data_IF_630895172064
#
_entry.id   IF_630895172064
#
_cell.length_a   1.000
_cell.length_b   1.000
_cell.length_c   1.000
_cell.angle_alpha   90.00
_cell.angle_beta   90.00
_cell.angle_gamma   90.00
#
_symmetry.space_group_name_H-M   'P 1'
#
loop_
_entity.id
_entity.type
_entity.pdbx_description
1 polymer ?
#
# COMPACT_ATOMS: atom_id res chain seq x y z
N UNK A 1 27.04 4.45 21.43
CA UNK A 1 26.15 4.55 20.39
C UNK A 1 26.21 6.16 21.76
N UNK A 2 26.52 7.46 20.64
CA UNK A 2 26.58 8.78 21.14
C UNK A 2 25.16 8.79 20.83
N UNK A 3 24.06 9.78 21.66
CA UNK A 3 22.86 10.34 21.34
C UNK A 3 22.76 11.15 20.51
N UNK A 4 22.20 11.82 19.74
CA UNK A 4 22.27 12.52 18.71
C UNK A 4 21.21 13.73 19.06
N UNK A 5 21.40 15.37 19.54
CA UNK A 5 20.28 16.15 19.98
C UNK A 5 20.07 17.00 18.78
N UNK A 6 20.61 17.42 17.68
CA UNK A 6 20.60 18.51 16.75
C UNK A 6 19.44 17.83 15.80
N UNK A 7 19.10 18.55 15.46
CA UNK A 7 17.94 18.40 14.65
C UNK A 7 18.13 18.05 13.05
N UNK A 8 18.95 18.62 12.60
CA UNK A 8 20.00 18.02 11.34
C UNK A 8 20.60 16.43 11.48
N UNK A 9 20.91 16.40 12.64
CA UNK A 9 21.60 15.04 12.79
C UNK A 9 20.46 13.71 12.62
N UNK A 10 19.12 14.28 13.88
CA UNK A 10 18.29 13.62 13.80
C UNK A 10 17.61 13.16 12.39
N UNK A 11 17.46 14.35 11.58
CA UNK A 11 17.19 13.97 10.25
C UNK A 11 17.96 13.29 9.43
N UNK A 12 18.87 13.50 9.46
CA UNK A 12 20.25 12.47 8.63
C UNK A 12 20.18 11.30 9.61
N UNK A 13 20.26 10.88 10.40
CA UNK A 13 19.78 9.81 10.79
C UNK A 13 18.98 8.87 10.68
N UNK A 14 17.40 9.05 10.72
CA UNK A 14 16.22 9.04 9.90
C UNK A 14 16.42 8.67 8.46
N UNK A 15 16.81 9.46 7.87
CA UNK A 15 17.03 9.47 6.33
C UNK A 15 18.13 8.04 6.01
N UNK A 16 19.29 8.35 6.49
CA UNK A 16 19.85 6.98 7.03
C UNK A 16 19.20 5.51 6.89
N UNK A 17 18.89 5.56 8.08
CA UNK A 17 18.23 4.37 8.48
C UNK A 17 16.76 3.88 7.63
N UNK A 18 16.46 4.70 7.30
CA UNK A 18 14.85 4.32 5.84
C UNK A 18 15.76 4.24 4.96
N UNK A 19 16.31 4.69 4.55
CA UNK A 19 17.35 4.23 3.16
C UNK A 19 17.65 3.19 2.86
N UNK A 20 18.14 2.65 4.26
CA UNK A 20 18.92 1.32 4.44
C UNK A 20 18.29 0.50 4.28
N UNK A 21 16.54 0.83 5.19
CA UNK A 21 15.77 -0.22 5.58
C UNK A 21 14.88 -0.54 3.97
N UNK A 22 14.82 0.19 3.41
CA UNK A 22 13.67 0.57 2.22
C UNK A 22 14.45 -0.29 1.16
N UNK A 23 15.75 0.09 0.98
CA UNK A 23 17.06 -0.47 -0.22
C UNK A 23 17.45 -1.66 0.44
N UNK A 24 17.48 -2.50 0.95
CA UNK A 24 17.40 -3.60 1.60
C UNK A 24 17.76 -4.87 0.77
N UNK A 25 16.13 -4.89 -0.31
CA UNK A 25 15.82 -5.79 -0.91
C UNK A 25 16.14 -5.94 -2.44
N UNK A 26 16.83 -4.67 -3.12
CA UNK A 26 17.43 -3.94 -3.85
C UNK A 26 18.62 -4.83 -4.14
N UNK A 27 19.52 -4.99 -2.94
CA UNK A 27 20.77 -5.73 -3.08
C UNK A 27 20.50 -7.32 -2.41
N UNK A 28 19.61 -7.61 -2.65
CA UNK A 28 19.27 -9.14 -2.32
C UNK A 28 18.05 -9.87 -3.25
N UNK A 29 17.34 -9.18 -4.20
CA UNK A 29 16.64 -9.32 -5.18
C UNK A 29 17.44 -9.80 -6.46
N UNK A 30 18.58 -9.26 -6.98
CA UNK A 30 19.54 -10.37 -7.77
C UNK A 30 19.51 -11.58 -7.82
N UNK A 31 19.32 -12.21 -7.02
CA UNK A 31 19.66 -13.84 -6.63
C UNK A 31 18.57 -14.58 -6.67
N UNK A 32 17.30 -14.49 -6.55
CA UNK A 32 16.01 -14.97 -6.86
C UNK A 32 14.75 -14.64 -6.73
N UNK A 33 14.81 -14.15 -8.10
CA UNK A 33 13.11 -14.09 -8.15
C UNK A 33 12.17 -15.06 -9.30
N UNK A 34 11.79 -16.06 -8.67
CA UNK A 34 10.56 -16.78 -8.80
C UNK A 34 10.11 -15.93 -9.47
N UNK A 35 9.37 -15.69 -10.95
CA UNK A 35 8.28 -14.77 -11.06
C UNK A 35 7.23 -15.60 -10.75
N UNK A 36 6.24 -15.87 -9.76
CA UNK A 36 5.02 -15.88 -9.48
C UNK A 36 4.05 -15.73 -11.06
N UNK A 37 3.94 -16.06 -12.05
CA UNK A 37 3.19 -16.06 -13.60
C UNK A 37 1.60 -16.56 -12.77
N UNK A 38 1.31 -14.61 -12.56
CA UNK A 38 -0.34 -15.00 -12.54
C UNK A 38 -0.73 -15.04 -13.64
N UNK A 39 -2.15 -15.95 -14.25
CA UNK A 39 -2.38 -16.03 -15.63
C UNK A 39 -3.40 -15.42 -14.87
N UNK A 40 -3.30 -13.81 -15.55
CA UNK A 40 -4.22 -13.08 -15.49
C UNK A 40 -4.97 -12.98 -16.82
N UNK A 41 -6.38 -12.79 -17.22
CA UNK A 41 -6.26 -12.64 -18.70
C UNK A 41 -6.34 -10.73 -18.27
N UNK A 42 -6.20 -10.02 -19.86
CA UNK A 42 -6.12 -8.82 -19.56
C UNK A 42 -7.79 -8.25 -19.71
N UNK A 43 -8.65 -9.10 -20.02
CA UNK A 43 -10.18 -8.80 -20.02
C UNK A 43 -10.63 -9.11 -18.44
N UNK A 44 -9.78 -9.87 -17.67
CA UNK A 44 -10.04 -9.66 -16.12
C UNK A 44 -10.04 -8.57 -15.63
N UNK A 45 -9.13 -7.22 -15.94
CA UNK A 45 -8.47 -5.83 -15.27
C UNK A 45 -9.78 -5.16 -15.69
N UNK A 46 -10.85 -5.49 -16.84
CA UNK A 46 -11.12 -4.78 -17.64
C UNK A 46 -10.23 -3.52 -18.40
N UNK A 47 -10.96 -2.98 -19.63
CA UNK A 47 -10.14 -2.20 -20.39
C UNK A 47 -9.68 -0.73 -19.91
N UNK A 48 -10.76 -0.14 -18.80
CA UNK A 48 -10.85 1.35 -18.50
C UNK A 48 -11.39 1.40 -17.04
N UNK A 49 -10.75 2.41 -16.45
CA UNK A 49 -11.02 2.79 -14.99
C UNK A 49 -12.74 4.06 -15.45
N UNK A 50 -14.11 3.09 -14.11
CA UNK A 50 -14.85 3.38 -14.86
C UNK A 50 -15.48 4.99 -13.84
N UNK A 51 -16.11 5.74 -14.28
CA UNK A 51 -16.86 6.69 -13.24
C UNK A 51 -17.21 6.13 -12.09
N UNK A 52 -17.77 5.20 -12.04
CA UNK A 52 -18.73 4.56 -10.61
C UNK A 52 -17.71 4.02 -10.24
N UNK A 53 -16.46 3.41 -10.53
CA UNK A 53 -15.06 2.77 -9.97
C UNK A 53 -14.95 3.95 -9.09
N UNK A 54 -14.51 4.85 -9.54
CA UNK A 54 -13.51 6.30 -9.25
C UNK A 54 -14.64 6.58 -7.79
N UNK A 55 -15.81 7.03 -8.08
CA UNK A 55 -16.57 7.47 -7.48
C UNK A 55 -16.74 6.84 -6.15
N UNK A 56 -16.93 4.97 -6.37
CA UNK A 56 -17.03 3.70 -4.86
C UNK A 56 -16.15 4.21 -4.28
N UNK A 57 -14.66 4.30 -4.74
CA UNK A 57 -13.43 4.28 -3.76
C UNK A 57 -13.23 5.59 -3.15
N UNK A 58 -13.55 6.54 -3.79
CA UNK A 58 -14.12 7.93 -3.12
C UNK A 58 -14.45 7.64 -2.14
N UNK A 59 -15.49 7.34 -2.59
CA UNK A 59 -17.00 7.34 -1.01
C UNK A 59 -16.55 6.33 -0.15
N UNK A 60 -15.50 6.08 -0.23
CA UNK A 60 -14.86 4.24 1.02
C UNK A 60 -14.08 5.15 1.70
N UNK A 61 -13.36 6.24 1.21
CA UNK A 61 -12.23 6.91 1.89
C UNK A 61 -12.49 7.41 2.98
N UNK A 62 -11.75 7.35 3.91
CA UNK A 62 -12.07 8.15 5.49
C UNK A 62 -11.53 9.39 5.48
N UNK A 63 -12.67 9.75 6.41
CA UNK A 63 -12.16 11.79 6.87
C UNK A 63 -11.06 11.36 7.83
N UNK A 64 -9.85 12.89 7.92
CA UNK A 64 -9.25 12.85 8.95
C UNK A 64 -8.12 12.16 8.55
N UNK A 65 -7.69 11.76 7.38
CA UNK A 65 -6.36 11.62 6.96
C UNK A 65 -5.37 12.60 6.57
N UNK A 66 -4.31 12.05 7.53
CA UNK A 66 -2.95 13.06 7.13
C UNK A 66 -2.78 12.76 5.45
N UNK A 67 -2.76 13.98 4.88
CA UNK A 67 -2.45 13.93 3.07
C UNK A 67 -1.22 13.48 3.45
N UNK A 68 -0.60 13.62 2.10
CA UNK A 68 0.39 13.24 1.46
C UNK A 68 1.34 14.70 1.85
N UNK A 69 2.40 14.67 0.49
CA UNK A 69 3.44 16.02 0.26
C UNK A 69 2.53 16.68 -0.49
N UNK A 70 1.64 16.63 -1.42
CA UNK A 70 0.62 17.55 -2.11
C UNK A 70 -0.32 17.98 -1.04
N UNK A 71 -0.43 18.03 -0.15
CA UNK A 71 -1.44 18.47 0.88
C UNK A 71 -2.94 18.26 0.50
N UNK A 72 -3.32 17.54 -0.45
CA UNK A 72 -4.38 17.19 -0.74
C UNK A 72 -5.26 16.10 0.12
N UNK A 73 -6.46 16.76 0.80
CA UNK A 73 -6.94 15.47 1.55
C UNK A 73 -8.29 14.87 1.04
N UNK A 74 -8.75 14.25 1.69
CA UNK A 74 -9.61 13.32 1.22
C UNK A 74 -10.93 14.27 0.87
N UNK A 75 -11.62 15.14 2.55
CA UNK A 75 -12.15 15.77 2.35
C UNK A 75 -12.73 16.88 0.92
N UNK A 76 -10.93 17.30 0.24
CA UNK A 76 -10.95 17.92 -0.49
C UNK A 76 -11.92 17.17 -2.06
N UNK A 77 -11.11 16.31 -2.02
CA UNK A 77 -11.65 15.05 -3.30
C UNK A 77 -12.99 14.56 -3.36
N UNK A 78 -13.71 14.37 -1.78
CA UNK A 78 -15.00 14.34 -1.81
C UNK A 78 -16.24 15.65 -1.98
N UNK A 79 -15.28 16.17 -2.38
CA UNK A 79 -16.23 17.72 -2.52
C UNK A 79 -16.04 18.24 -4.37
N UNK A 80 -15.48 17.56 -4.69
CA UNK A 80 -15.08 17.77 -6.29
C UNK A 80 -16.46 17.96 -7.13
N UNK A 81 -17.15 17.66 -6.89
CA UNK A 81 -18.53 17.16 -7.44
C UNK A 81 -18.58 16.33 -8.72
N UNK A 82 -19.23 16.80 -9.87
CA UNK A 82 -19.51 15.75 -11.13
C UNK A 82 -18.20 16.03 -11.91
N UNK A 83 -18.04 17.32 -11.95
CA UNK A 83 -17.19 17.70 -13.05
C UNK A 83 -15.85 17.37 -12.72
N UNK A 84 -15.05 17.45 -11.07
CA UNK A 84 -13.81 17.08 -10.81
C UNK A 84 -13.84 15.32 -10.52
N UNK A 85 -15.36 14.83 -10.48
CA UNK A 85 -15.18 13.24 -10.55
C UNK A 85 -14.71 13.16 -11.54
N UNK A 86 -15.26 13.60 -13.03
CA UNK A 86 -14.92 13.34 -14.21
C UNK A 86 -13.52 13.39 -14.48
N UNK A 87 -13.12 14.87 -14.15
CA UNK A 87 -11.45 15.40 -14.24
C UNK A 87 -10.58 14.30 -13.81
N UNK A 88 -11.37 13.75 -12.58
CA UNK A 88 -10.12 12.76 -12.20
C UNK A 88 -10.17 11.60 -12.57
N UNK A 89 -10.90 11.10 -12.73
CA UNK A 89 -11.45 9.90 -13.45
C UNK A 89 -10.54 9.28 -14.86
N UNK A 90 -10.82 11.11 -15.79
CA UNK A 90 -9.83 11.30 -16.82
C UNK A 90 -8.15 11.14 -16.77
N UNK A 91 -7.74 11.95 -15.26
CA UNK A 91 -6.31 11.55 -15.08
C UNK A 91 -5.86 10.32 -14.55
N UNK A 92 -7.06 9.74 -13.74
CA UNK A 92 -5.98 8.13 -13.45
C UNK A 92 -6.56 7.26 -14.79
N UNK A 93 -7.48 7.58 -16.07
CA UNK A 93 -7.49 6.99 -17.09
C UNK A 93 -5.91 7.16 -17.97
N UNK A 94 -5.32 8.38 -18.03
CA UNK A 94 -4.49 8.32 -18.39
C UNK A 94 -2.80 7.64 -18.09
N UNK A 95 -2.97 7.64 -16.43
CA UNK A 95 -2.02 6.90 -15.97
C UNK A 95 -2.45 5.07 -16.35
N UNK A 96 -3.66 5.16 -16.04
CA UNK A 96 -3.91 3.63 -16.43
C UNK A 96 -3.52 2.79 -18.11
N UNK A 97 -3.77 3.70 -19.06
CA UNK A 97 -3.73 3.23 -20.17
C UNK A 97 -1.84 3.82 -20.84
N UNK A 98 -1.19 4.96 -20.15
CA UNK A 98 0.19 5.05 -20.34
C UNK A 98 0.91 4.11 -19.45
N UNK A 99 0.35 3.08 -18.36
CA UNK A 99 1.66 2.44 -17.39
C UNK A 99 2.46 3.20 -17.01
N UNK A 100 2.48 4.91 -16.92
CA UNK A 100 3.27 5.66 -15.78
C UNK A 100 1.88 6.50 -14.92
N UNK A 101 2.69 6.90 -14.26
CA UNK A 101 1.95 7.90 -13.13
C UNK A 101 2.92 9.07 -12.72
N UNK A 102 2.09 9.96 -12.60
CA UNK A 102 2.85 11.46 -11.68
C UNK A 102 3.71 10.82 -11.19
N UNK A 103 4.93 12.12 -11.24
CA UNK A 103 5.91 11.96 -10.72
C UNK A 103 5.81 12.56 -8.96
N UNK A 104 4.93 13.04 -8.79
CA UNK A 104 4.44 13.76 -7.58
C UNK A 104 3.48 12.33 -6.84
N UNK A 105 2.97 11.50 -7.73
CA UNK A 105 2.33 10.20 -6.96
C UNK A 105 3.44 9.02 -6.28
N UNK A 106 4.84 9.56 -6.95
CA UNK A 106 6.07 8.45 -6.50
C UNK A 106 6.35 9.58 -5.00
N UNK A 107 6.40 10.56 -4.96
CA UNK A 107 7.00 11.05 -3.57
C UNK A 107 5.74 10.70 -2.32
N UNK A 108 6.26 10.22 -1.47
CA UNK A 108 5.78 9.91 -0.19
C UNK A 108 6.75 10.69 0.91
N UNK A 109 5.91 10.97 2.13
CA UNK A 109 6.51 11.70 3.06
C UNK A 109 7.03 9.82 4.25
N UNK A 110 7.62 9.94 5.13
CA UNK A 110 7.84 8.86 6.03
C UNK A 110 7.43 9.42 7.13
N UNK A 111 7.00 9.23 8.05
CA UNK A 111 6.68 9.53 9.66
C UNK A 111 7.30 8.27 10.49
N UNK A 112 8.28 8.70 11.42
CA UNK A 112 8.19 7.28 12.16
C UNK A 112 7.26 7.31 13.39
N UNK A 113 6.86 6.35 14.11
CA UNK A 113 6.14 6.28 14.82
C UNK A 113 6.75 5.46 15.58
N UNK A 114 7.03 5.80 17.08
CA UNK A 114 7.69 4.42 18.06
C UNK A 114 6.55 3.41 18.37
N UNK A 115 7.20 2.08 18.62
CA UNK A 115 6.35 1.06 18.07
C UNK A 115 6.61 0.34 20.11
N UNK A 116 8.25 0.11 20.25
CA UNK A 116 8.35 -0.44 21.54
C UNK A 116 10.18 -0.62 21.60
N UNK A 117 10.37 -0.86 23.23
CA UNK A 117 12.06 -0.25 23.68
C UNK A 117 12.11 0.94 23.88
N UNK A 118 13.46 1.33 23.63
CA UNK A 118 14.32 2.60 23.35
C UNK A 118 13.76 3.72 22.30
N UNK A 119 13.14 4.78 22.98
CA UNK A 119 13.14 5.76 22.22
C UNK A 119 14.30 6.31 21.06
N UNK A 120 15.31 6.13 21.99
CA UNK A 120 16.91 6.25 20.97
C UNK A 120 17.05 5.74 19.82
N UNK A 121 16.70 4.26 19.61
CA UNK A 121 17.33 3.67 18.74
C UNK A 121 16.07 3.81 17.64
N UNK A 122 16.62 3.95 16.13
CA UNK A 122 15.66 3.90 15.15
C UNK A 122 14.62 2.39 14.98
N UNK A 123 15.59 1.61 15.27
CA UNK A 123 14.98 0.23 14.85
C UNK A 123 13.45 -0.05 15.62
N UNK A 124 13.20 0.55 16.69
CA UNK A 124 12.14 0.72 17.54
C UNK A 124 10.93 1.56 17.35
N UNK A 125 11.34 2.05 16.04
CA UNK A 125 10.13 2.83 14.98
C UNK A 125 9.78 2.10 13.79
N UNK A 126 8.13 2.56 13.72
CA UNK A 126 7.68 1.74 12.73
C UNK A 126 7.56 3.58 11.55
N UNK A 127 8.32 3.29 10.25
CA UNK A 127 7.97 3.80 9.08
C UNK A 127 6.48 4.04 8.58
N UNK A 128 5.89 4.88 8.73
CA UNK A 128 4.63 4.90 7.48
C UNK A 128 4.35 6.20 6.66
N UNK A 129 3.68 5.43 5.86
CA UNK A 129 4.41 6.58 4.53
C UNK A 129 3.31 6.90 4.36
N UNK A 130 3.35 8.38 4.31
CA UNK A 130 2.21 9.27 3.61
C UNK A 130 2.24 9.75 2.06
N UNK A 131 1.27 8.83 1.07
CA UNK A 131 0.94 9.00 -0.02
C UNK A 131 0.39 10.30 -0.51
N UNK A 132 0.30 10.73 -1.46
CA UNK A 132 -0.58 11.68 -2.20
C UNK A 132 -1.95 11.05 -2.11
N UNK A 133 -3.34 11.47 -1.94
CA UNK A 133 -4.49 11.18 -2.01
C UNK A 133 -5.18 11.02 -3.21
N UNK A 134 -4.76 11.41 -4.06
CA UNK A 134 -4.80 10.53 -5.55
C UNK A 134 -3.99 9.68 -6.22
N UNK A 135 -2.74 9.90 -5.29
CA UNK A 135 -2.03 8.41 -5.52
C UNK A 135 -2.97 6.85 -4.87
N UNK A 136 -3.75 7.03 -3.69
CA UNK A 136 -3.89 6.21 -2.93
C UNK A 136 -4.87 5.99 -3.61
N UNK A 137 -6.19 7.02 -4.65
CA UNK A 137 -7.39 6.27 -5.39
C UNK A 137 -6.74 5.35 -6.37
N UNK A 138 -6.17 5.69 -6.96
CA UNK A 138 -5.45 5.05 -8.26
C UNK A 138 -4.93 3.96 -7.95
N UNK A 139 -4.11 3.51 -6.43
CA UNK A 139 -3.35 2.23 -6.25
C UNK A 139 -5.28 0.93 -5.63
N UNK A 140 -6.00 1.67 -5.03
CA UNK A 140 -6.98 1.20 -4.37
C UNK A 140 -7.95 0.53 -5.70
N UNK A 141 -8.01 1.67 -6.63
CA UNK A 141 -8.60 0.84 -8.20
C UNK A 141 -7.97 -0.42 -8.57
N UNK A 142 -6.67 0.03 -8.75
CA UNK A 142 -5.82 -1.22 -9.39
C UNK A 142 -5.75 -2.53 -8.27
N UNK A 143 -5.35 -2.49 -6.75
CA UNK A 143 -5.87 -3.58 -6.03
C UNK A 143 -6.52 -3.99 -6.24
N UNK A 144 -8.45 -3.56 -6.15
CA UNK A 144 -9.37 -3.92 -6.54
C UNK A 144 -9.20 -5.01 -7.51
N UNK A 145 -9.09 -4.03 -8.66
CA UNK A 145 -8.95 -5.11 -9.95
C UNK A 145 -7.77 -6.15 -10.12
N UNK A 146 -6.83 -6.17 -9.47
CA UNK A 146 -5.54 -7.22 -8.92
C UNK A 146 -6.54 -8.36 -8.50
N UNK A 147 -6.96 -7.92 -6.94
CA UNK A 147 -8.01 -8.86 -6.45
C UNK A 147 -9.04 -9.73 -6.81
N UNK A 148 -9.69 -8.98 -7.87
CA UNK A 148 -10.68 -9.52 -8.41
C UNK A 148 -10.21 -10.84 -9.53
N UNK A 149 -9.10 -10.26 -10.19
CA UNK A 149 -8.24 -11.53 -11.29
C UNK A 149 -7.59 -12.42 -10.78
N UNK A 150 -7.02 -12.46 -9.63
CA UNK A 150 -6.10 -13.19 -8.73
C UNK A 150 -6.51 -14.44 -7.99
N UNK A 151 -7.85 -13.44 -7.24
CA UNK A 151 -8.78 -14.54 -6.22
C UNK A 151 -9.03 -15.78 -6.25
N UNK A 152 -9.30 -16.29 -7.44
CA UNK A 152 -9.17 -17.71 -7.99
C UNK A 152 -7.95 -18.77 -8.07
N UNK A 153 -6.88 -17.99 -7.62
CA UNK A 153 -5.88 -18.43 -8.25
C UNK A 153 -5.04 -18.57 -6.83
N UNK A 154 -5.63 -17.62 -5.65
CA UNK A 154 -4.56 -17.69 -4.66
C UNK A 154 -4.78 -18.96 -3.47
N UNK A 155 -3.81 -19.59 -3.01
CA UNK A 155 -3.67 -20.84 -2.29
C UNK A 155 -4.72 -20.51 -1.16
N UNK A 156 -5.62 -21.74 -0.57
CA UNK A 156 -6.15 -21.74 0.28
C UNK A 156 -5.78 -21.38 1.55
N UNK A 157 -4.45 -21.71 2.03
CA UNK A 157 -3.12 -21.21 2.61
C UNK A 157 -3.42 -19.45 3.01
N UNK A 158 -3.22 -18.57 2.20
CA UNK A 158 -3.09 -17.32 1.79
C UNK A 158 -4.20 -16.28 2.59
N UNK A 159 -4.04 -16.10 4.02
CA UNK A 159 -5.21 -16.06 4.39
C UNK A 159 -4.88 -13.79 4.65
N UNK A 160 -3.64 -13.76 4.12
CA UNK A 160 -2.99 -12.27 4.28
C UNK A 160 -3.69 -11.61 3.58
N UNK A 161 -4.32 -10.18 4.14
CA UNK A 161 -5.20 -9.28 2.99
C UNK A 161 -6.10 -9.51 2.41
N UNK A 162 -6.91 -10.94 2.98
CA UNK A 162 -7.55 -11.67 1.74
C UNK A 162 -9.16 -11.53 2.49
N UNK A 163 -10.54 -11.08 1.58
CA UNK A 163 -11.37 -10.99 1.99
C UNK A 163 -11.87 -12.32 2.55
N UNK A 164 -12.57 -12.19 3.70
CA UNK A 164 -13.22 -13.39 4.40
C UNK A 164 -12.09 -14.06 5.14
N UNK A 165 -11.00 -13.77 5.43
CA UNK A 165 -10.07 -14.89 5.94
C UNK A 165 -9.19 -13.92 7.01
N UNK A 166 -9.05 -14.21 7.95
CA UNK A 166 -8.54 -14.01 9.51
C UNK A 166 -7.41 -14.92 9.86
N UNK A 167 -6.54 -14.20 10.87
CA UNK A 167 -5.44 -14.85 11.56
C UNK A 167 -5.98 -16.25 12.45
N UNK A 168 -6.96 -15.80 13.03
CA UNK A 168 -8.04 -17.62 13.43
C UNK A 168 -8.18 -18.67 12.70
N UNK A 169 -8.40 -18.40 11.22
CA UNK A 169 -8.17 -19.53 10.29
C UNK A 169 -6.76 -19.87 10.31
N UNK A 170 -6.02 -19.52 10.77
CA UNK A 170 -4.52 -20.16 10.38
C UNK A 170 -4.00 -20.99 11.81
N UNK A 171 -4.62 -20.10 13.36
CA UNK A 171 -4.78 -20.69 14.12
C UNK A 171 -5.20 -22.32 14.35
N UNK A 172 -6.42 -22.04 13.97
CA UNK A 172 -7.64 -23.33 13.83
C UNK A 172 -6.87 -24.04 13.03
N UNK A 173 -5.94 -23.65 11.94
CA UNK A 173 -5.63 -24.76 11.35
C UNK A 173 -4.30 -25.50 11.91
N UNK A 174 -3.64 -25.05 12.12
CA UNK A 174 -2.65 -25.25 13.35
C UNK A 174 -2.96 -26.04 14.65
N UNK A 175 -4.05 -25.99 15.02
CA UNK A 175 -4.52 -26.27 16.23
C UNK A 175 -4.63 -28.19 15.73
N UNK A 176 -5.27 -28.24 14.42
CA UNK A 176 -6.15 -29.22 14.31
C UNK A 176 -4.81 -30.34 13.44
N UNK A 177 -4.09 -29.41 13.04
CA UNK A 177 -2.68 -30.46 12.77
C UNK A 177 -2.19 -30.86 13.62
N UNK A 178 -1.68 -29.95 14.83
CA UNK A 178 -1.06 -30.57 16.03
C UNK A 178 -1.80 -31.75 17.05
N UNK A 179 -2.95 -31.59 16.89
CA UNK A 179 -4.24 -32.74 17.19
C UNK A 179 -4.15 -33.89 16.87
N UNK A 180 -4.17 -33.79 15.33
CA UNK A 180 -3.88 -35.19 14.57
C UNK A 180 -2.82 -36.00 14.36
N UNK A 181 -1.61 -35.05 14.38
CA UNK A 181 -0.19 -35.31 14.75
C UNK A 181 0.12 -35.92 16.47
N UNK A 182 -0.43 -35.63 17.13
CA UNK A 182 -0.31 -36.36 18.74
C UNK A 182 -0.97 -37.77 18.75
N UNK A 183 -2.15 -38.10 17.50
CA UNK A 183 -2.84 -39.47 18.17
C UNK A 183 -1.69 -40.40 17.14
#
# INVERSE_FOLDING_TARGET
NKVITNEKGIMDRWKEYFQELLNRHERQEKSQQERIQANIDEGDLGIEISIEEVVDIVKSLKYGKAPGHDKITTEMIKRLGNNGMEMLCELLNKAWHSGEVPEDWKVGIIIPIHKKGDSKDCKNYRGVTLLSTVAKIYESILERKLKQAIEYQLEESQSGFRKGRCIQDHIFTIKQITEKALI
#
